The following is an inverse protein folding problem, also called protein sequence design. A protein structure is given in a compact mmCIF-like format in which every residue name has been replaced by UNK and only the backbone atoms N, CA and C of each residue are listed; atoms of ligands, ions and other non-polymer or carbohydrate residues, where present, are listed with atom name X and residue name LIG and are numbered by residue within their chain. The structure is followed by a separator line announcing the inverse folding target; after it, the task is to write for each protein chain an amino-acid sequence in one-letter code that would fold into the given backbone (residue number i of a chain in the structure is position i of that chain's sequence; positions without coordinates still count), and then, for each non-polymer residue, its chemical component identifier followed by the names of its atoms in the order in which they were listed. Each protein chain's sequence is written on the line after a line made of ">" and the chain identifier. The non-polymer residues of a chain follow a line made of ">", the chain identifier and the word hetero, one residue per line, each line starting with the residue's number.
data_IF_503958357096
#
_entry.id   IF_503958357096
#
_cell.length_a   1.000
_cell.length_b   1.000
_cell.length_c   1.000
_cell.angle_alpha   90.00
_cell.angle_beta   90.00
_cell.angle_gamma   90.00
#
_symmetry.space_group_name_H-M   'P 1'
#
loop_
_entity.id
_entity.type
_entity.pdbx_description
1 polymer ?
#
# COMPACT_ATOMS: atom_id res chain seq x y z
N UNK A 1 14.75 11.12 1.28
CA UNK A 1 14.84 10.24 0.09
C UNK A 1 15.67 10.19 -0.62
N UNK A 2 16.13 8.57 -0.76
CA UNK A 2 17.27 8.54 -1.24
C UNK A 2 17.01 8.11 -2.52
N UNK A 3 17.58 7.67 -3.71
CA UNK A 3 17.65 7.53 -4.92
C UNK A 3 16.41 6.26 -5.26
N UNK A 4 16.31 5.25 -4.09
CA UNK A 4 16.16 4.33 -4.76
C UNK A 4 14.42 3.77 -3.91
N UNK A 5 14.05 5.07 -3.22
CA UNK A 5 12.84 5.68 -2.10
C UNK A 5 12.29 6.40 -3.61
N UNK A 6 13.16 7.48 -4.39
CA UNK A 6 12.21 7.71 -5.48
C UNK A 6 11.58 7.21 -6.48
N UNK A 7 12.73 5.93 -6.87
CA UNK A 7 12.38 4.85 -8.16
C UNK A 7 11.15 4.31 -7.82
N UNK A 8 11.01 3.66 -6.55
CA UNK A 8 10.14 3.15 -5.71
C UNK A 8 8.74 3.86 -5.99
N UNK A 9 8.94 5.41 -5.36
CA UNK A 9 7.43 6.05 -5.89
C UNK A 9 7.57 6.31 -7.25
N UNK A 10 8.08 6.62 -7.99
CA UNK A 10 7.85 6.60 -9.53
C UNK A 10 6.88 5.44 -10.03
N UNK A 11 7.45 4.26 -9.62
CA UNK A 11 6.65 2.85 -10.25
C UNK A 11 5.36 3.11 -8.86
N UNK A 12 4.81 3.31 -8.29
CA UNK A 12 3.59 3.59 -7.63
C UNK A 12 3.42 4.39 -8.46
N UNK A 13 3.45 5.74 -8.70
CA UNK A 13 2.92 6.59 -9.71
C UNK A 13 2.41 6.25 -10.92
N UNK A 14 3.23 5.73 -11.75
CA UNK A 14 2.90 5.19 -12.88
C UNK A 14 2.11 3.82 -12.75
N UNK A 15 1.85 2.84 -11.55
CA UNK A 15 0.42 1.95 -11.10
C UNK A 15 -0.27 2.67 -10.88
N UNK A 16 -0.84 4.33 -10.19
CA UNK A 16 -1.74 4.47 -10.27
C UNK A 16 -1.88 5.62 -11.52
N UNK A 17 -1.30 5.96 -12.46
CA UNK A 17 -1.66 6.86 -13.35
C UNK A 17 -2.27 5.25 -14.20
N UNK A 18 -1.90 4.46 -14.16
CA UNK A 18 -2.49 3.15 -15.24
C UNK A 18 -3.17 2.17 -14.86
N UNK A 19 -4.19 2.51 -13.50
CA UNK A 19 -4.78 1.48 -12.65
C UNK A 19 -6.73 1.87 -13.50
N UNK A 20 -7.35 0.66 -13.27
CA UNK A 20 -8.32 0.81 -13.25
C UNK A 20 -8.72 1.44 -12.14
N UNK A 21 -9.97 1.74 -12.51
CA UNK A 21 -11.19 2.62 -11.37
C UNK A 21 -11.39 1.44 -10.31
N UNK A 22 -11.37 0.31 -10.66
CA UNK A 22 -11.43 -0.88 -9.64
C UNK A 22 -9.76 -0.78 -8.41
N UNK A 23 -9.13 -0.92 -9.15
CA UNK A 23 -7.79 -0.66 -8.89
C UNK A 23 -7.24 0.45 -7.82
N UNK A 24 -7.60 1.82 -8.60
CA UNK A 24 -7.77 2.99 -7.85
C UNK A 24 -8.77 3.20 -6.76
N UNK A 25 -9.80 2.75 -6.75
CA UNK A 25 -11.20 2.67 -5.48
C UNK A 25 -10.22 1.92 -4.49
N UNK A 26 -9.94 0.90 -4.47
CA UNK A 26 -8.95 -0.18 -3.77
C UNK A 26 -7.92 0.65 -2.76
N UNK A 27 -6.98 1.38 -3.78
CA UNK A 27 -6.19 1.87 -3.35
C UNK A 27 -6.26 3.16 -2.52
N UNK A 28 -7.45 3.71 -2.83
CA UNK A 28 -7.83 4.70 -1.93
C UNK A 28 -8.24 4.44 -0.64
N UNK A 29 -9.19 3.20 -0.34
CA UNK A 29 -9.45 2.33 0.93
C UNK A 29 -8.65 2.19 1.35
N UNK A 30 -7.49 1.49 1.30
CA UNK A 30 -6.00 1.35 1.76
C UNK A 30 -5.43 2.91 2.27
N UNK A 31 -5.09 3.71 1.35
CA UNK A 31 -4.82 5.15 2.33
C UNK A 31 -5.60 5.40 3.46
N UNK A 32 -7.19 5.56 3.12
CA UNK A 32 -8.12 5.62 4.24
C UNK A 32 -8.26 5.22 5.56
N UNK A 33 -7.68 4.05 5.59
CA UNK A 33 -7.64 3.15 6.39
C UNK A 33 -6.14 3.21 7.24
N UNK A 34 -5.35 4.03 6.72
CA UNK A 34 -4.51 4.08 7.32
C UNK A 34 -3.82 5.51 7.29
N UNK A 35 -4.93 6.46 7.26
CA UNK A 35 -4.68 8.11 7.14
C UNK A 35 -3.97 8.39 8.98
N UNK A 36 -5.28 7.65 9.82
CA UNK A 36 -4.89 7.59 11.17
C UNK A 36 -3.63 7.06 12.06
N UNK A 37 -2.93 6.17 10.96
CA UNK A 37 -2.00 5.21 11.32
C UNK A 37 -0.52 5.99 11.03
N UNK A 38 -0.42 7.22 10.71
CA UNK A 38 0.93 7.93 9.82
C UNK A 38 1.58 7.44 8.61
N UNK A 39 0.70 6.45 7.90
CA UNK A 39 1.19 5.88 6.69
C UNK A 39 0.51 6.03 5.82
N UNK A 40 2.09 6.61 4.65
CA UNK A 40 1.41 7.20 3.58
C UNK A 40 0.97 5.99 2.67
N UNK A 41 0.39 6.42 1.18
CA UNK A 41 -0.15 5.43 0.07
C UNK A 41 1.08 4.78 -0.02
N UNK A 42 2.52 5.52 -0.50
CA UNK A 42 3.67 4.66 -0.65
C UNK A 42 4.00 3.49 -0.08
N UNK A 43 3.84 3.99 1.62
CA UNK A 43 4.85 3.46 2.38
C UNK A 43 3.66 1.65 2.30
N UNK A 44 2.23 1.89 2.38
CA UNK A 44 1.58 1.05 2.33
C UNK A 44 1.65 0.25 0.77
N UNK A 45 1.91 0.68 -0.13
CA UNK A 45 2.24 0.18 -1.76
C UNK A 45 3.10 -0.59 -1.62
N UNK A 46 4.52 0.12 -0.79
CA UNK A 46 5.64 -0.55 -0.90
C UNK A 46 5.65 -1.76 -0.07
N UNK A 47 5.09 -2.12 1.32
CA UNK A 47 5.18 -3.64 1.29
C UNK A 47 4.18 -4.52 0.69
N UNK A 48 3.10 -3.80 0.15
CA UNK A 48 1.89 -5.17 -0.63
C UNK A 48 2.67 -5.22 -1.93
N UNK A 49 3.91 -5.78 -1.57
CA UNK A 49 4.44 -6.47 -2.99
C UNK A 49 4.00 -8.12 -3.12
N UNK A 50 2.51 -8.38 -2.59
CA UNK A 50 1.75 -9.06 -2.40
C UNK A 50 0.69 -8.63 -3.50
N UNK A 51 0.47 -7.57 -3.65
CA UNK A 51 -0.92 -7.27 -4.81
C UNK A 51 -0.84 -8.20 -6.08
N UNK A 52 0.19 -9.29 -5.87
CA UNK A 52 -0.15 -10.54 -7.04
C UNK A 52 -2.10 -11.18 -6.21
N UNK A 53 -2.74 -10.81 -7.39
CA UNK A 53 -4.17 -10.79 -7.29
C UNK A 53 -4.87 -12.39 -6.56
N UNK A 54 -4.19 -12.07 -5.26
CA UNK A 54 -4.85 -13.33 -4.39
C UNK A 54 -4.39 -12.47 -2.80
N UNK A 55 -4.29 -11.93 -1.99
CA UNK A 55 -3.68 -11.81 -1.13
C UNK A 55 -4.60 -10.48 -0.40
N UNK A 56 -6.05 -10.66 -0.49
CA UNK A 56 -6.99 -10.41 0.20
C UNK A 56 -7.05 -11.04 1.77
N UNK A 57 -6.45 -11.74 2.27
CA UNK A 57 -6.48 -12.12 3.23
C UNK A 57 -5.24 -12.11 4.52
N UNK A 58 -4.43 -11.58 4.39
CA UNK A 58 -3.57 -11.26 5.59
C UNK A 58 -3.10 -9.66 6.42
N UNK A 59 -4.28 -8.88 5.79
CA UNK A 59 -4.14 -7.79 6.83
C UNK A 59 -4.58 -7.95 7.68
N UNK A 60 -4.88 -8.38 8.46
CA UNK A 60 -5.23 -9.13 10.33
C UNK A 60 -4.12 -9.88 11.16
N UNK A 61 -3.20 -10.01 10.09
CA UNK A 61 -1.88 -10.28 11.27
C UNK A 61 -1.12 -9.95 12.05
N UNK A 62 -0.91 -8.55 11.38
CA UNK A 62 0.33 -7.44 12.19
C UNK A 62 -0.21 -6.80 13.71
N UNK A 63 -1.71 -7.18 13.74
CA UNK A 63 -2.15 -6.66 15.16
C UNK A 63 -1.76 -7.36 16.19
N UNK A 64 -1.03 -8.47 16.04
CA UNK A 64 -0.93 -9.38 17.26
C UNK A 64 0.79 -9.40 18.53
N UNK A 65 1.90 -8.24 17.55
CA UNK A 65 2.97 -8.71 18.12
C UNK A 65 3.49 -7.42 19.39
N UNK A 66 2.56 -6.43 19.51
CA UNK A 66 2.66 -5.79 20.82
C UNK A 66 1.79 -5.62 21.82
N UNK A 67 1.34 -7.07 21.94
CA UNK A 67 0.97 -7.67 23.93
C UNK A 67 2.10 -8.45 24.14
N UNK A 68 3.05 -8.27 24.96
CA UNK A 68 3.47 -9.09 26.04
C UNK A 68 4.38 -8.13 26.71
#
# INVERSE_FOLDING_TARGET
>A
MSPIEREHMKSIDEQILNATPEELEQMQKVDLDNQLNGTTIYDALVNSKSYDHKSITQAQSLKNKNKK
#
